data_IF_102917860438
#
_entry.id   IF_102917860438
#
_cell.length_a   1.000
_cell.length_b   1.000
_cell.length_c   1.000
_cell.angle_alpha   90.00
_cell.angle_beta   90.00
_cell.angle_gamma   90.00
#
_symmetry.space_group_name_H-M   'P 1'
#
loop_
_entity.id
_entity.type
_entity.pdbx_description
1 polymer ?
#
# COMPACT_ATOMS: atom_id res chain seq x y z
N UNK A 1 19.78 88.53 -54.87
CA UNK A 1 21.18 87.92 -54.44
C UNK A 1 20.15 86.43 -53.57
N UNK A 2 21.05 85.61 -54.03
CA UNK A 2 20.89 84.08 -53.34
C UNK A 2 18.77 83.43 -52.87
N UNK A 3 18.73 82.59 -53.81
CA UNK A 3 18.29 81.09 -53.49
C UNK A 3 17.94 80.33 -52.39
N UNK A 4 16.63 80.03 -52.63
CA UNK A 4 15.90 79.00 -51.68
C UNK A 4 16.63 77.69 -51.12
N UNK A 5 16.74 77.10 -49.75
CA UNK A 5 17.21 75.71 -49.50
C UNK A 5 15.61 74.80 -49.83
N UNK A 6 16.28 73.60 -49.97
CA UNK A 6 15.71 72.26 -50.09
C UNK A 6 16.40 71.10 -49.93
N UNK A 7 16.15 70.60 -48.91
CA UNK A 7 16.65 69.02 -48.49
C UNK A 7 16.06 68.67 -47.43
N UNK A 8 15.18 67.27 -47.55
CA UNK A 8 14.46 66.04 -46.70
C UNK A 8 15.82 65.07 -46.69
N UNK A 9 15.51 64.51 -45.27
CA UNK A 9 15.87 63.04 -44.78
C UNK A 9 16.57 61.98 -45.12
N UNK A 10 17.30 61.30 -44.32
CA UNK A 10 17.54 59.82 -45.15
C UNK A 10 17.14 58.64 -43.80
N UNK A 11 16.84 57.68 -44.22
CA UNK A 11 15.78 56.90 -43.67
C UNK A 11 16.76 55.73 -43.06
N UNK A 12 17.31 55.18 -42.03
CA UNK A 12 17.41 53.62 -41.33
C UNK A 12 18.42 52.82 -42.47
N UNK A 13 19.28 52.44 -41.61
CA UNK A 13 20.61 51.24 -41.93
C UNK A 13 20.31 50.14 -41.14
N UNK A 14 20.73 48.78 -41.07
CA UNK A 14 20.80 47.83 -42.18
C UNK A 14 20.07 46.57 -41.85
N UNK A 15 20.51 45.67 -42.78
CA UNK A 15 20.51 44.20 -42.31
C UNK A 15 19.89 43.17 -41.94
N UNK A 16 18.92 42.76 -43.22
CA UNK A 16 18.48 41.01 -42.56
C UNK A 16 19.77 40.37 -42.60
N UNK A 17 19.79 39.52 -41.18
CA UNK A 17 20.97 38.06 -41.24
C UNK A 17 19.84 37.03 -41.36
N UNK A 18 19.79 36.00 -42.00
CA UNK A 18 18.87 35.04 -41.91
C UNK A 18 19.86 34.19 -41.35
N UNK A 19 19.63 33.30 -40.44
CA UNK A 19 19.89 32.26 -39.60
C UNK A 19 19.04 30.99 -40.01
N UNK A 20 19.47 30.37 -40.74
CA UNK A 20 18.51 28.88 -40.64
C UNK A 20 19.21 27.83 -38.87
N UNK A 21 18.36 27.62 -38.32
CA UNK A 21 19.01 26.70 -36.95
C UNK A 21 18.32 25.57 -37.87
N UNK A 22 19.56 24.54 -38.39
CA UNK A 22 19.25 22.99 -38.69
C UNK A 22 18.50 22.41 -37.25
N UNK A 23 17.49 22.15 -37.20
CA UNK A 23 16.88 20.75 -36.31
C UNK A 23 17.71 19.52 -36.36
N UNK A 24 18.73 18.97 -35.68
CA UNK A 24 19.46 18.15 -36.19
C UNK A 24 18.78 16.73 -35.78
N UNK A 25 18.11 16.28 -36.03
CA UNK A 25 17.28 14.47 -35.27
C UNK A 25 18.88 13.49 -35.20
N UNK A 26 19.19 13.73 -33.71
CA UNK A 26 20.25 12.38 -33.90
C UNK A 26 19.39 11.60 -33.00
N UNK A 27 18.97 10.22 -33.59
CA UNK A 27 19.03 8.95 -32.83
C UNK A 27 19.45 8.52 -32.65
N UNK A 28 20.13 8.08 -31.20
CA UNK A 28 20.51 6.98 -30.66
C UNK A 28 19.97 6.04 -29.93
N UNK A 29 20.14 4.55 -30.77
CA UNK A 29 19.53 3.92 -30.08
C UNK A 29 20.52 2.73 -29.52
N UNK A 30 20.78 1.72 -28.23
CA UNK A 30 21.71 0.82 -27.58
C UNK A 30 22.14 1.77 -27.08
N UNK A 31 22.96 1.36 -25.50
CA UNK A 31 22.68 -0.04 -24.86
C UNK A 31 22.21 0.34 -23.88
N UNK A 32 22.08 -0.68 -22.52
CA UNK A 32 22.15 -1.25 -21.56
C UNK A 32 21.63 -0.35 -20.07
N UNK A 33 20.29 -0.67 -20.10
CA UNK A 33 19.69 -0.18 -18.87
C UNK A 33 18.95 -2.09 -18.90
N UNK A 34 19.60 -2.89 -18.16
CA UNK A 34 19.13 -4.25 -18.06
C UNK A 34 17.62 -4.06 -16.68
N UNK A 35 16.81 -4.80 -16.62
CA UNK A 35 15.76 -4.49 -15.91
C UNK A 35 16.15 -3.73 -14.32
N UNK A 36 15.40 -3.02 -13.62
CA UNK A 36 15.10 -2.87 -12.94
C UNK A 36 13.73 -2.94 -12.50
N UNK A 37 13.86 -4.69 -12.12
CA UNK A 37 12.63 -5.17 -11.78
C UNK A 37 11.94 -5.15 -10.65
N UNK A 38 10.65 -4.14 -11.06
CA UNK A 38 9.54 -3.72 -10.14
C UNK A 38 8.96 -4.77 -9.26
N UNK A 39 8.12 -4.44 -8.37
CA UNK A 39 7.35 -5.63 -7.78
C UNK A 39 6.43 -6.06 -9.05
N UNK A 40 6.19 -6.97 -8.93
CA UNK A 40 5.33 -7.86 -10.49
C UNK A 40 3.74 -7.12 -10.13
N UNK A 41 3.85 -6.72 -11.94
CA UNK A 41 2.60 -5.85 -12.08
C UNK A 41 1.54 -7.21 -12.46
N UNK A 42 0.31 -6.05 -12.09
CA UNK A 42 -1.25 -7.08 -11.87
C UNK A 42 -1.79 -8.26 -12.60
N UNK A 43 -0.54 -8.40 -13.56
CA UNK A 43 -0.80 -9.64 -14.64
C UNK A 43 0.53 -10.52 -14.77
N UNK A 44 1.17 -10.38 -13.63
CA UNK A 44 2.44 -11.64 -13.99
C UNK A 44 2.16 -12.35 -12.63
N UNK A 45 3.20 -14.08 -13.02
CA UNK A 45 2.84 -14.80 -12.11
C UNK A 45 3.23 -14.32 -10.74
N UNK A 46 2.17 -14.60 -9.18
CA UNK A 46 2.81 -14.41 -8.32
C UNK A 46 3.42 -15.10 -7.64
N UNK A 47 4.04 -14.40 -6.66
CA UNK A 47 5.23 -15.77 -5.80
C UNK A 47 4.40 -16.43 -5.21
N UNK A 48 4.80 -17.82 -5.04
CA UNK A 48 4.23 -18.86 -4.24
C UNK A 48 5.22 -18.77 -2.61
N UNK A 49 6.11 -17.67 -2.80
CA UNK A 49 6.79 -17.71 -1.65
C UNK A 49 7.87 -16.37 -0.99
N UNK A 50 7.04 -15.29 -1.56
CA UNK A 50 7.05 -13.72 -0.94
C UNK A 50 5.83 -13.26 -1.22
N UNK A 51 5.90 -12.58 0.36
CA UNK A 51 4.78 -11.30 0.40
C UNK A 51 5.24 -10.54 0.42
N UNK A 52 5.37 -9.50 -0.19
CA UNK A 52 7.10 -8.66 -0.17
C UNK A 52 6.38 -6.84 0.29
N UNK A 53 5.06 -6.89 0.42
CA UNK A 53 4.37 -5.51 0.68
C UNK A 53 3.38 -5.42 1.55
N UNK A 54 2.31 -4.54 1.73
CA UNK A 54 1.27 -4.65 2.57
C UNK A 54 0.40 -5.30 1.34
N UNK A 55 -0.97 -6.11 1.61
CA UNK A 55 -1.49 -6.38 1.09
C UNK A 55 -1.14 -7.52 -0.35
N UNK A 56 0.40 -8.11 -0.63
CA UNK A 56 0.95 -8.85 -1.21
C UNK A 56 1.64 -8.39 -2.69
N UNK A 57 0.73 -7.89 -3.25
CA UNK A 57 1.03 -7.27 -4.40
C UNK A 57 0.82 -5.69 -5.27
N UNK A 58 1.13 -4.82 -5.91
CA UNK A 58 0.80 -3.42 -6.01
C UNK A 58 -0.83 -3.24 -6.44
N UNK A 59 -1.50 -4.47 -6.63
CA UNK A 59 -3.26 -3.67 -6.75
C UNK A 59 -3.69 -4.04 -5.28
N UNK A 60 -3.26 -4.19 -4.49
CA UNK A 60 -3.70 -4.37 -2.78
C UNK A 60 -4.71 -5.76 -2.51
N UNK A 61 -4.75 -6.47 -4.02
CA UNK A 61 -5.69 -7.27 -3.50
C UNK A 61 -5.46 -8.84 -2.41
N UNK A 62 -4.65 -8.80 -1.69
CA UNK A 62 -4.49 -9.83 -0.57
C UNK A 62 -4.92 -11.17 -0.45
N UNK A 63 -4.33 -11.49 -1.91
CA UNK A 63 -4.36 -13.16 -2.26
C UNK A 63 -3.02 -13.87 -2.31
N UNK A 64 -2.67 -14.82 -1.76
CA UNK A 64 -1.28 -15.29 -1.86
C UNK A 64 -2.07 -16.48 -2.89
N UNK A 65 -1.01 -16.83 -3.42
CA UNK A 65 -1.01 -18.22 -4.61
C UNK A 65 -0.39 -19.41 -4.04
N UNK A 66 0.22 -19.25 -2.54
CA UNK A 66 1.28 -20.02 -1.77
C UNK A 66 0.17 -20.91 -1.25
N UNK A 67 0.43 -22.54 -1.47
CA UNK A 67 -0.71 -23.28 -0.93
C UNK A 67 -0.09 -23.61 1.29
N UNK A 68 -1.38 -23.44 1.70
CA UNK A 68 -1.34 -23.44 3.31
C UNK A 68 -1.84 -24.55 3.89
N UNK A 69 -1.36 -24.85 4.67
CA UNK A 69 -2.01 -26.31 4.76
C UNK A 69 -3.60 -26.18 5.71
N UNK A 70 -4.04 -27.68 5.24
CA UNK A 70 -5.69 -27.81 5.57
C UNK A 70 -5.75 -27.59 7.17
N UNK A 71 -4.98 -27.24 8.31
CA UNK A 71 -4.90 -27.27 9.74
C UNK A 71 -3.48 -26.96 9.96
N UNK A 72 -3.29 -25.20 9.90
CA UNK A 72 -2.02 -24.69 9.82
C UNK A 72 -1.90 -24.86 11.57
N UNK A 73 -0.34 -24.96 12.40
CA UNK A 73 -0.15 -25.76 13.33
C UNK A 73 0.63 -24.22 13.50
N UNK A 74 0.92 -23.75 14.80
CA UNK A 74 1.89 -22.96 15.24
C UNK A 74 3.60 -23.48 15.18
N UNK A 75 4.08 -23.17 14.05
CA UNK A 75 5.17 -23.18 14.10
C UNK A 75 6.40 -22.40 15.01
N UNK A 76 6.13 -21.12 15.15
CA UNK A 76 6.91 -20.26 16.30
C UNK A 76 6.67 -19.25 16.44
N UNK A 77 7.16 -18.51 18.05
CA UNK A 77 6.45 -17.41 18.31
C UNK A 77 8.01 -16.56 18.48
N UNK A 78 8.14 -15.02 18.12
CA UNK A 78 8.91 -14.09 18.53
C UNK A 78 8.31 -12.96 19.20
N UNK A 79 9.30 -12.64 20.56
CA UNK A 79 8.97 -11.90 21.50
C UNK A 79 9.65 -10.28 20.85
N UNK A 80 8.72 -9.68 20.55
CA UNK A 80 9.20 -8.19 19.81
C UNK A 80 10.14 -6.92 20.65
N UNK A 81 9.16 -7.45 22.10
CA UNK A 81 9.43 -6.49 23.91
C UNK A 81 8.10 -5.68 23.68
N UNK A 82 7.21 -5.57 22.37
CA UNK A 82 6.30 -4.73 22.58
C UNK A 82 5.16 -4.45 21.41
N UNK A 83 4.23 -3.87 21.13
CA UNK A 83 2.69 -4.68 20.19
C UNK A 83 3.44 -4.28 18.80
N UNK A 84 2.53 -5.16 18.18
CA UNK A 84 3.04 -5.06 16.60
C UNK A 84 1.95 -4.49 15.79
N UNK A 85 1.59 -3.56 15.48
CA UNK A 85 0.49 -2.56 14.91
C UNK A 85 0.73 -2.56 13.15
N UNK A 86 2.17 -3.20 12.80
CA UNK A 86 3.15 -3.27 11.55
C UNK A 86 2.42 -4.71 11.08
N UNK A 87 1.84 -4.48 9.89
CA UNK A 87 1.81 -6.12 9.62
C UNK A 87 2.98 -6.48 8.78
N UNK A 88 3.47 -7.76 8.73
CA UNK A 88 4.60 -8.37 7.95
C UNK A 88 4.55 -8.38 6.61
N UNK A 89 5.70 -8.25 6.19
CA UNK A 89 6.37 -8.26 4.86
C UNK A 89 7.22 -9.91 5.17
N UNK A 90 7.11 -10.52 3.71
CA UNK A 90 7.96 -11.81 3.34
C UNK A 90 9.10 -11.50 2.49
N UNK A 91 9.79 -11.94 2.33
CA UNK A 91 10.84 -11.98 1.25
C UNK A 91 11.45 -12.51 1.11
N UNK A 92 12.43 -13.21 0.31
CA UNK A 92 13.50 -13.84 0.53
C UNK A 92 13.45 -15.38 1.43
N UNK A 93 12.89 -16.08 2.33
CA UNK A 93 12.59 -16.26 3.58
C UNK A 93 13.13 -16.03 4.92
N UNK A 94 12.48 -14.47 4.59
CA UNK A 94 12.82 -13.32 5.53
C UNK A 94 11.36 -12.68 6.29
N UNK A 95 10.87 -12.80 7.28
CA UNK A 95 9.84 -11.95 7.57
C UNK A 95 10.21 -10.59 8.17
N UNK A 96 9.83 -9.54 8.29
CA UNK A 96 10.21 -7.84 8.34
C UNK A 96 8.69 -7.51 8.93
N UNK A 97 9.27 -6.48 9.67
CA UNK A 97 7.90 -5.94 10.52
C UNK A 97 8.21 -5.20 11.07
N UNK A 98 7.53 -4.29 11.17
CA UNK A 98 7.95 -2.92 12.36
C UNK A 98 6.85 -3.09 13.91
N UNK A 99 7.80 -2.86 14.84
CA UNK A 99 7.42 -2.47 16.44
C UNK A 99 6.69 -1.35 16.71
N UNK A 100 6.18 -1.19 17.76
CA UNK A 100 5.64 0.07 18.48
C UNK A 100 6.36 0.63 19.15
N UNK A 101 7.80 -0.12 19.65
CA UNK A 101 8.86 0.51 19.96
C UNK A 101 9.77 0.90 19.02
N UNK A 102 9.56 1.10 17.61
CA UNK A 102 10.36 1.90 16.76
C UNK A 102 11.14 1.04 15.86
N UNK A 103 11.34 -0.42 16.30
CA UNK A 103 12.42 -1.27 15.76
C UNK A 103 11.66 -1.64 14.33
N UNK A 104 12.34 -1.56 13.02
CA UNK A 104 12.25 -2.99 11.94
C UNK A 104 13.42 -4.04 12.61
N UNK A 105 12.38 -5.11 12.57
CA UNK A 105 13.13 -6.85 12.81
C UNK A 105 12.80 -7.74 11.71
N UNK A 106 14.15 -8.25 11.46
CA UNK A 106 14.38 -9.50 10.77
C UNK A 106 14.45 -10.64 11.39
N UNK A 107 13.63 -11.34 10.34
CA UNK A 107 13.50 -12.72 11.42
C UNK A 107 13.71 -14.30 10.27
N UNK A 108 14.48 -15.14 10.14
CA UNK A 108 14.57 -15.90 9.50
C UNK A 108 12.73 -16.66 9.27
N UNK A 109 12.04 -17.08 7.85
CA UNK A 109 10.73 -17.13 7.86
C UNK A 109 10.55 -18.90 9.04
N UNK A 110 11.23 -19.66 8.89
CA UNK A 110 11.73 -20.65 8.79
C UNK A 110 11.39 -21.47 10.53
N UNK A 111 11.92 -20.43 11.37
CA UNK A 111 12.53 -20.88 12.74
C UNK A 111 12.19 -19.93 13.99
N UNK A 112 11.70 -18.20 13.01
CA UNK A 112 11.48 -17.20 13.94
C UNK A 112 13.17 -16.54 14.46
N UNK A 113 14.22 -16.87 13.81
CA UNK A 113 15.63 -16.64 14.46
C UNK A 113 15.84 -15.07 13.96
N UNK A 114 16.34 -14.82 15.26
CA UNK A 114 16.63 -13.26 14.38
C UNK A 114 17.68 -13.47 13.60
N UNK A 115 17.73 -11.97 12.17
CA UNK A 115 18.92 -11.98 11.51
C UNK A 115 19.51 -10.77 12.01
N UNK A 116 18.71 -9.69 11.97
CA UNK A 116 18.84 -8.35 12.95
C UNK A 116 17.76 -7.41 13.45
N UNK A 117 18.59 -6.16 14.12
CA UNK A 117 17.01 -5.29 14.70
C UNK A 117 18.02 -3.90 14.23
N UNK A 118 16.61 -2.87 13.63
CA UNK A 118 17.20 -2.09 12.90
C UNK A 118 15.81 -1.01 14.29
N UNK A 119 16.73 0.16 14.57
CA UNK A 119 16.19 1.31 15.71
C UNK A 119 15.66 2.41 14.81
N UNK A 120 14.75 2.08 14.27
CA UNK A 120 14.29 3.65 13.47
C UNK A 120 13.76 4.53 14.04
N UNK A 121 12.89 4.60 15.12
CA UNK A 121 12.31 5.46 15.70
C UNK A 121 11.96 5.34 17.50
N UNK A 122 12.30 6.67 17.75
CA UNK A 122 12.25 6.80 19.73
C UNK A 122 10.64 6.76 19.93
N UNK A 123 9.40 7.47 18.91
CA UNK A 123 8.32 7.12 18.88
C UNK A 123 7.72 6.10 18.32
N UNK A 124 8.43 4.87 17.66
CA UNK A 124 7.63 3.82 17.04
C UNK A 124 6.93 3.89 15.92
N UNK A 125 6.96 3.04 15.54
CA UNK A 125 6.58 2.54 13.81
C UNK A 125 5.20 2.94 13.79
N UNK A 126 4.45 2.16 14.30
CA UNK A 126 2.85 2.58 14.10
C UNK A 126 2.64 0.86 13.08
N UNK A 127 1.49 1.64 12.11
CA UNK A 127 0.72 0.97 11.51
C UNK A 127 1.60 1.15 9.94
N UNK A 128 2.73 1.45 9.26
CA UNK A 128 3.22 1.50 8.42
C UNK A 128 4.03 -0.09 8.22
N UNK A 129 3.27 -0.93 7.26
CA UNK A 129 3.98 -2.00 7.41
C UNK A 129 5.33 -1.83 6.15
N UNK A 130 5.99 -3.19 6.15
CA UNK A 130 7.38 -2.90 5.24
C UNK A 130 7.09 -3.32 3.66
N UNK A 131 8.17 -2.69 2.75
CA UNK A 131 7.98 -3.27 1.64
C UNK A 131 9.49 -3.49 1.38
N UNK A 132 9.41 -5.06 0.37
CA UNK A 132 11.18 -5.35 0.66
C UNK A 132 11.11 -5.46 -1.05
N UNK A 133 12.09 -4.98 -1.53
CA UNK A 133 12.64 -5.17 -3.20
C UNK A 133 13.79 -4.35 -3.55
N UNK A 134 15.02 -5.00 -4.33
CA UNK A 134 15.76 -5.11 -4.75
C UNK A 134 17.39 -5.01 -3.69
N UNK A 135 16.81 -5.71 -2.86
CA UNK A 135 17.96 -5.64 -1.28
C UNK A 135 17.69 -4.71 -0.15
N UNK A 136 16.40 -3.81 -0.28
CA UNK A 136 15.76 -2.90 0.37
C UNK A 136 14.91 -3.34 1.23
N UNK A 137 14.69 -2.90 2.22
CA UNK A 137 13.43 -2.94 3.47
C UNK A 137 13.17 -1.10 3.46
N UNK A 138 11.82 -0.99 3.03
CA UNK A 138 11.29 0.53 3.40
C UNK A 138 10.31 0.63 4.42
N UNK A 139 10.51 1.10 5.47
CA UNK A 139 9.21 1.48 6.66
C UNK A 139 8.80 3.20 7.24
N UNK A 140 8.09 3.56 7.04
CA UNK A 140 7.55 4.74 8.03
C UNK A 140 7.53 4.44 8.92
N UNK A 141 7.75 5.68 9.64
CA UNK A 141 7.93 6.34 11.21
C UNK A 141 6.64 7.00 11.91
N UNK A 142 6.13 7.10 13.62
CA UNK A 142 5.48 7.88 14.00
C UNK A 142 6.38 9.31 14.16
N UNK A 143 7.30 9.63 13.68
CA UNK A 143 7.92 10.82 13.66
C UNK A 143 7.89 11.28 12.28
N UNK A 144 7.53 10.74 11.27
CA UNK A 144 7.62 11.34 9.78
C UNK A 144 9.02 10.52 8.84
N UNK A 145 9.19 9.89 9.30
CA UNK A 145 10.76 9.23 8.55
C UNK A 145 10.55 8.31 7.94
N UNK A 146 10.70 8.13 6.41
CA UNK A 146 11.21 6.75 6.13
C UNK A 146 12.13 6.30 5.94
N UNK A 147 12.21 5.50 6.59
CA UNK A 147 13.31 4.44 6.73
C UNK A 147 13.47 3.18 5.26
N UNK A 148 14.75 3.29 4.30
CA UNK A 148 15.42 2.38 3.72
C UNK A 148 16.79 1.63 4.42
N UNK A 149 16.35 0.21 4.53
CA UNK A 149 17.44 -0.28 5.28
C UNK A 149 17.79 -1.50 4.53
N UNK A 150 18.93 -2.04 4.35
CA UNK A 150 19.27 -2.97 3.64
C UNK A 150 19.53 -4.56 4.14
N UNK A 151 18.77 -5.30 3.73
CA UNK A 151 18.03 -6.57 3.87
C UNK A 151 19.31 -7.73 4.54
N UNK A 152 20.21 -7.28 4.30
CA UNK A 152 21.83 -8.40 4.73
C UNK A 152 22.44 -7.87 5.75
N UNK A 153 22.55 -6.42 5.67
CA UNK A 153 23.37 -5.95 7.30
C UNK A 153 22.31 -5.24 8.43
N UNK A 154 20.99 -4.79 7.69
CA UNK A 154 19.98 -3.92 9.04
C UNK A 154 20.42 -2.63 9.23
N UNK A 155 21.24 -2.08 7.76
CA UNK A 155 21.64 -1.09 8.02
C UNK A 155 20.73 0.23 7.57
N UNK A 156 20.65 0.94 7.84
CA UNK A 156 20.11 2.46 6.95
C UNK A 156 21.44 2.54 5.40
N UNK A 157 20.43 2.81 4.52
CA UNK A 157 21.08 2.98 2.91
C UNK A 157 20.91 4.49 2.85
N UNK A 158 19.65 5.29 3.07
CA UNK A 158 18.65 6.37 3.42
C UNK A 158 17.92 6.70 3.99
N UNK A 159 17.67 7.98 4.80
CA UNK A 159 16.41 8.17 4.97
C UNK A 159 15.57 9.53 4.82
N UNK A 160 14.02 9.71 4.58
CA UNK A 160 13.72 11.28 4.35
C UNK A 160 12.47 11.41 5.33
N UNK A 161 12.66 12.62 5.38
CA UNK A 161 11.67 13.47 6.75
C UNK A 161 10.40 14.02 5.81
N UNK A 162 9.55 13.65 6.37
CA UNK A 162 8.37 13.97 6.06
C UNK A 162 7.65 15.41 7.51
N UNK A 163 6.76 16.14 7.25
CA UNK A 163 6.42 17.31 8.47
C UNK A 163 5.13 16.32 9.49
N UNK A 164 4.74 15.38 9.42
CA UNK A 164 4.65 14.49 10.09
C UNK A 164 4.06 13.03 9.95
N UNK A 165 3.34 11.72 10.68
CA UNK A 165 3.54 10.87 10.61
C UNK A 165 3.24 10.01 9.82
N UNK A 166 4.04 8.98 9.06
CA UNK A 166 3.81 8.05 7.82
C UNK A 166 3.28 6.97 8.77
N UNK A 167 1.91 6.88 8.06
CA UNK A 167 0.96 5.62 8.31
C UNK A 167 0.72 4.86 7.35
N UNK A 168 1.08 5.30 6.23
CA UNK A 168 0.92 4.79 4.96
C UNK A 168 1.50 3.60 4.92
N UNK A 169 1.59 2.98 4.03
CA UNK A 169 2.85 1.63 3.96
C UNK A 169 3.73 1.92 2.82
N UNK A 170 4.84 1.85 2.40
CA UNK A 170 5.94 2.26 1.45
C UNK A 170 4.87 1.64 0.41
N UNK A 171 5.34 2.03 -0.57
CA UNK A 171 4.86 1.20 -2.42
C UNK A 171 5.95 1.68 -3.31
N UNK A 172 6.93 0.25 -3.79
CA UNK A 172 7.71 0.38 -4.72
C UNK A 172 7.64 0.25 -6.00
N UNK A 173 7.54 1.16 -6.84
CA UNK A 173 7.09 0.67 -8.07
C UNK A 173 8.63 1.52 -9.25
N UNK A 174 8.78 0.86 -10.54
CA UNK A 174 9.37 1.51 -11.34
C UNK A 174 10.36 2.15 -10.64
N UNK A 175 11.34 2.08 -9.74
CA UNK A 175 12.40 2.97 -8.94
C UNK A 175 11.82 4.30 -8.60
N UNK A 176 10.78 4.23 -7.90
CA UNK A 176 9.78 5.15 -7.07
C UNK A 176 9.20 4.89 -6.10
N UNK A 177 9.38 5.33 -4.63
CA UNK A 177 8.92 4.63 -3.08
C UNK A 177 7.95 5.89 -3.08
N UNK A 178 6.28 5.36 -2.86
CA UNK A 178 5.33 5.97 -2.73
C UNK A 178 5.07 5.65 -1.16
N UNK A 179 4.98 6.96 -0.80
CA UNK A 179 4.01 7.18 1.23
C UNK A 179 3.37 8.11 1.11
N UNK A 180 2.67 7.93 1.59
CA UNK A 180 1.28 8.94 2.16
C UNK A 180 1.95 9.49 3.92
N UNK A 181 1.91 10.91 3.84
CA UNK A 181 2.29 11.37 5.67
C UNK A 181 1.18 11.85 5.77
N UNK A 182 0.69 12.26 7.15
CA UNK A 182 0.08 13.03 7.62
C UNK A 182 0.19 14.78 7.39
N UNK A 183 1.38 15.03 6.97
CA UNK A 183 1.41 16.57 6.59
C UNK A 183 0.55 16.38 5.37
N UNK A 184 -0.68 15.85 5.00
CA UNK A 184 -1.58 15.42 4.02
C UNK A 184 -0.49 15.73 2.70
N UNK A 185 0.39 15.30 2.03
CA UNK A 185 0.71 14.73 1.25
C UNK A 185 1.16 13.07 0.91
N UNK A 186 0.84 13.06 -0.53
CA UNK A 186 1.60 11.51 -1.18
C UNK A 186 2.73 12.06 -1.95
N UNK A 187 3.94 11.36 -1.15
CA UNK A 187 5.28 11.55 -2.01
C UNK A 187 5.81 10.19 -3.04
N UNK A 188 6.55 11.13 -4.14
CA UNK A 188 7.25 9.83 -4.70
C UNK A 188 8.53 10.41 -5.00
N UNK A 189 9.15 9.13 -4.05
CA UNK A 189 10.46 9.20 -3.92
C UNK A 189 11.86 8.47 -4.70
N UNK A 190 12.43 8.74 -4.92
CA UNK A 190 13.80 7.75 -5.64
C UNK A 190 14.59 6.59 -4.71
N UNK A 191 13.81 5.47 -5.10
CA UNK A 191 14.36 4.44 -4.56
C UNK A 191 15.96 3.63 -4.04
N UNK A 192 16.48 4.61 -5.24
CA UNK A 192 18.18 4.64 -4.79
C UNK A 192 18.70 5.60 -4.15
N UNK A 193 18.29 7.07 -3.23
CA UNK A 193 18.84 7.94 -2.80
C UNK A 193 17.51 8.65 -1.72
N UNK A 194 16.39 8.38 -1.77
CA UNK A 194 15.71 9.01 -1.39
C UNK A 194 15.33 10.47 -1.39
N UNK A 195 15.60 11.09 -2.44
CA UNK A 195 15.17 12.08 -3.05
C UNK A 195 14.03 12.60 -3.84
N UNK A 196 13.25 13.12 -3.00
CA UNK A 196 11.89 13.82 -3.63
C UNK A 196 11.82 14.05 -5.68
N UNK A 197 11.10 13.12 -6.16
CA UNK A 197 10.85 13.42 -7.25
C UNK A 197 9.76 14.27 -7.70
N UNK A 198 8.37 14.09 -6.99
CA UNK A 198 7.22 14.50 -6.81
C UNK A 198 7.06 14.68 -5.23
N UNK A 199 5.99 15.70 -4.83
CA UNK A 199 5.13 16.07 -3.86
C UNK A 199 3.31 16.11 -4.31
N UNK A 200 2.90 15.53 -4.16
CA UNK A 200 1.54 16.07 -4.28
C UNK A 200 0.19 16.46 -2.47
N UNK A 201 -0.17 17.23 -2.97
CA UNK A 201 -0.74 17.69 -1.74
C UNK A 201 -2.06 17.47 -1.80
N UNK A 202 -2.54 17.27 -0.58
CA UNK A 202 -4.36 16.68 -0.35
C UNK A 202 -4.77 17.79 0.31
N UNK A 203 -6.40 18.26 1.09
CA UNK A 203 -6.81 18.59 1.65
C UNK A 203 -7.02 18.25 3.29
N UNK A 204 -5.95 16.81 3.47
CA UNK A 204 -5.87 16.42 4.89
C UNK A 204 -5.07 15.13 4.96
N UNK A 205 -4.75 14.73 5.78
CA UNK A 205 -3.68 12.90 5.71
C UNK A 205 -4.13 12.21 4.84
N UNK A 206 -2.92 11.83 4.26
CA UNK A 206 -2.88 10.53 3.32
C UNK A 206 -2.74 9.20 4.31
N UNK A 207 -3.47 8.69 4.73
CA UNK A 207 -3.30 7.65 5.21
C UNK A 207 -3.17 6.19 4.92
N UNK A 208 -4.23 6.11 3.82
CA UNK A 208 -4.34 4.72 3.11
C UNK A 208 -2.94 4.49 2.30
N UNK A 209 -2.56 3.54 2.13
CA UNK A 209 -1.48 2.72 1.49
C UNK A 209 -1.98 2.78 -0.22
N UNK A 210 -1.22 3.32 -1.09
CA UNK A 210 -1.64 3.80 -2.62
C UNK A 210 -1.34 2.37 -3.28
N UNK A 211 -2.83 2.22 -3.87
CA UNK A 211 -2.62 0.39 -4.82
C UNK A 211 -2.14 1.44 -6.23
N UNK A 212 -1.24 0.72 -6.75
CA UNK A 212 -0.34 0.94 -8.18
C UNK A 212 -1.28 0.10 -9.36
N UNK A 213 -1.95 0.67 -10.43
CA UNK A 213 -2.24 -0.21 -11.51
C UNK A 213 -2.12 0.74 -13.01
N UNK A 214 -1.39 0.11 -13.87
CA UNK A 214 -1.13 0.78 -14.92
C UNK A 214 -0.29 2.20 -14.85
N UNK A 215 0.29 2.16 -13.71
CA UNK A 215 1.41 3.47 -13.82
C UNK A 215 0.33 5.15 -12.71
N UNK A 216 -0.71 4.18 -12.25
CA UNK A 216 -1.23 5.02 -11.50
C UNK A 216 -1.29 4.80 -9.98
N UNK A 217 -1.00 6.04 -9.84
CA UNK A 217 -1.41 5.36 -8.21
C UNK A 217 -2.56 5.69 -7.54
N UNK A 218 -3.58 4.99 -6.87
CA UNK A 218 -4.76 5.30 -6.34
C UNK A 218 -5.00 5.28 -5.02
N UNK A 219 -5.46 6.54 -4.29
CA UNK A 219 -5.52 6.02 -3.42
C UNK A 219 -7.28 7.75 -2.37
N UNK A 220 -7.38 6.92 -1.20
CA UNK A 220 -8.40 7.78 -0.57
C UNK A 220 -7.31 8.51 0.33
N UNK A 221 -8.06 10.29 0.80
CA UNK A 221 -7.60 10.96 1.84
C UNK A 221 -8.61 10.79 2.96
N UNK A 222 -8.14 11.70 3.92
CA UNK A 222 -9.24 11.69 4.95
C UNK A 222 -9.48 13.17 4.54
N UNK A 223 -9.83 13.60 3.22
CA UNK A 223 -10.22 14.76 2.82
C UNK A 223 -11.47 14.14 2.14
N UNK A 224 -12.44 13.31 2.06
CA UNK A 224 -13.18 12.54 1.65
C UNK A 224 -13.14 11.74 -0.02
N UNK A 225 -11.66 12.62 -0.52
CA UNK A 225 -11.41 12.24 -2.16
C UNK A 225 -10.69 11.04 -2.13
N UNK A 226 -11.60 10.68 -3.61
CA UNK A 226 -10.01 9.21 -3.91
C UNK A 226 -9.80 9.74 -5.17
N UNK A 227 -8.83 9.41 -5.46
CA UNK A 227 -7.62 9.74 -6.17
C UNK A 227 -6.91 9.23 -7.34
N UNK A 228 -6.43 9.42 -8.43
CA UNK A 228 -4.91 8.70 -8.85
C UNK A 228 -4.08 9.30 -9.48
N UNK A 229 -3.06 9.68 -8.95
CA UNK A 229 -1.62 10.17 -9.61
C UNK A 229 -1.21 9.23 -10.36
N UNK A 230 -0.34 10.17 -11.34
CA UNK A 230 0.41 9.43 -12.31
C UNK A 230 1.68 9.14 -11.37
N UNK A 231 2.36 7.30 -11.27
CA UNK A 231 3.41 7.55 -10.62
C UNK A 231 4.70 8.43 -11.11
N UNK A 232 5.18 8.60 -12.46
CA UNK A 232 5.97 9.16 -13.02
C UNK A 232 6.06 10.65 -12.66
N UNK A 233 5.48 11.75 -12.43
CA UNK A 233 5.31 13.00 -12.07
C UNK A 233 4.47 13.26 -11.10
N UNK A 234 3.80 12.65 -10.59
CA UNK A 234 2.88 13.22 -9.60
C UNK A 234 1.45 13.74 -9.72
N UNK A 235 1.30 14.07 -11.67
CA UNK A 235 0.01 14.69 -11.81
C UNK A 235 -1.63 13.84 -11.26
N UNK A 236 -2.11 14.55 -10.93
CA UNK A 236 -3.50 14.12 -10.96
C UNK A 236 -4.28 13.53 -11.93
N UNK A 237 -4.60 12.96 -12.70
CA UNK A 237 -5.61 11.94 -13.80
C UNK A 237 -7.04 11.78 -13.34
N UNK A 238 -7.53 11.99 -11.99
CA UNK A 238 -8.90 11.34 -11.53
C UNK A 238 -9.09 11.96 -9.94
N UNK A 239 -10.32 12.23 -10.11
CA UNK A 239 -10.51 12.46 -8.58
C UNK A 239 -11.98 12.34 -8.37
N UNK A 240 -12.82 12.02 -7.36
CA UNK A 240 -13.95 11.81 -6.99
C UNK A 240 -14.43 11.87 -5.51
N UNK A 241 -15.14 12.31 -5.14
CA UNK A 241 -15.71 12.62 -4.10
C UNK A 241 -16.12 11.50 -3.66
N UNK A 242 -15.84 10.58 -2.38
CA UNK A 242 -16.26 9.45 -1.65
C UNK A 242 -17.70 10.04 -0.54
N UNK A 243 -17.57 11.07 -0.17
CA UNK A 243 -18.32 11.62 0.55
C UNK A 243 -18.25 11.62 2.22
N UNK A 244 -17.17 10.66 2.38
CA UNK A 244 -16.53 10.11 3.68
C UNK A 244 -15.26 10.13 3.35
N UNK A 245 -14.00 10.22 4.25
CA UNK A 245 -12.96 9.79 5.20
C UNK A 245 -12.46 8.60 4.58
N UNK A 246 -11.60 8.27 4.64
CA UNK A 246 -11.50 6.72 4.29
C UNK A 246 -9.99 6.19 4.95
N UNK A 247 -9.78 5.77 5.54
CA UNK A 247 -8.11 4.98 6.27
C UNK A 247 -8.23 3.43 5.67
N UNK A 248 -9.23 3.05 5.30
CA UNK A 248 -9.05 2.04 3.83
C UNK A 248 -7.60 1.93 2.96
N UNK A 249 -7.14 1.31 3.12
CA UNK A 249 -6.14 1.47 1.42
C UNK A 249 -7.23 0.50 0.01
N UNK A 250 -6.93 0.95 -0.75
CA UNK A 250 -8.02 0.74 -1.65
C UNK A 250 -7.63 -0.91 -2.43
N UNK A 251 -8.01 -1.97 -2.60
CA UNK A 251 -8.26 -3.10 -3.81
C UNK A 251 -8.81 -2.20 -5.12
N UNK A 252 -8.03 -2.77 -6.33
CA UNK A 252 -7.69 -2.07 -7.65
C UNK A 252 -7.78 -3.17 -8.38
N UNK A 253 -9.06 -3.76 -8.68
CA UNK A 253 -9.56 -5.11 -9.80
C UNK A 253 -9.84 -4.24 -11.34
N UNK A 254 -8.78 -4.47 -12.12
CA UNK A 254 -9.34 -4.00 -13.72
C UNK A 254 -9.38 -2.43 -13.42
N UNK A 255 -10.77 -2.01 -13.42
CA UNK A 255 -11.12 -0.63 -13.46
C UNK A 255 -12.19 -0.47 -12.69
N UNK A 256 -11.77 -1.15 -11.24
CA UNK A 256 -12.54 -0.89 -10.23
C UNK A 256 -12.06 -0.96 -8.74
N UNK A 257 -11.97 0.21 -7.94
CA UNK A 257 -11.95 0.12 -6.70
C UNK A 257 -12.72 -0.14 -5.64
N UNK A 258 -11.98 -0.93 -4.67
CA UNK A 258 -12.79 -1.37 -3.50
C UNK A 258 -12.26 -1.07 -2.27
N UNK A 259 -13.28 -0.07 -1.28
CA UNK A 259 -12.44 0.63 -0.51
C UNK A 259 -14.13 0.45 0.82
N UNK A 260 -13.33 0.74 2.49
CA UNK A 260 -14.37 0.93 3.27
C UNK A 260 -14.04 2.26 4.07
N UNK A 261 -15.24 3.31 4.12
CA UNK A 261 -15.43 4.44 4.85
C UNK A 261 -15.53 4.57 6.26
N UNK A 262 -15.32 5.33 6.45
CA UNK A 262 -15.41 6.32 7.94
C UNK A 262 -17.38 6.39 8.02
N UNK A 263 -17.88 6.64 7.15
CA UNK A 263 -19.33 6.34 7.11
C UNK A 263 -19.99 5.41 7.01
N UNK A 264 -19.37 4.13 7.86
CA UNK A 264 -20.17 2.97 7.07
C UNK A 264 -19.98 2.27 6.02
N UNK A 265 -19.68 2.55 5.42
CA UNK A 265 -20.00 2.33 4.06
C UNK A 265 -18.56 1.60 3.17
N UNK A 266 -19.42 0.36 2.31
CA UNK A 266 -18.11 -0.26 1.42
C UNK A 266 -18.28 0.16 0.11
N UNK A 267 -17.63 0.81 -0.84
CA UNK A 267 -17.83 1.03 -1.96
C UNK A 267 -17.29 0.42 -3.03
N UNK A 268 -18.15 0.23 -4.20
CA UNK A 268 -17.30 0.05 -5.64
C UNK A 268 -17.12 1.61 -6.32
N UNK A 269 -16.01 1.99 -7.05
CA UNK A 269 -15.31 2.81 -7.62
C UNK A 269 -14.96 2.17 -9.06
N UNK A 270 -16.32 2.94 -9.90
CA UNK A 270 -15.70 2.71 -11.48
C UNK A 270 -14.35 3.88 -11.47
N UNK A 271 -13.89 3.24 -12.37
CA UNK A 271 -11.82 3.91 -12.56
C UNK A 271 -12.41 4.54 -13.65
N UNK A 272 -13.44 3.90 -15.02
CA UNK A 272 -12.95 4.77 -16.47
C UNK A 272 -13.99 5.67 -16.52
N UNK A 273 -15.32 5.62 -15.26
CA UNK A 273 -16.55 6.68 -15.46
C UNK A 273 -16.50 7.68 -14.82
N UNK A 274 -15.20 7.59 -13.48
CA UNK A 274 -15.65 8.27 -12.05
C UNK A 274 -16.58 8.23 -11.65
N UNK A 275 -17.26 7.39 -11.54
CA UNK A 275 -18.61 6.87 -10.95
C UNK A 275 -18.59 5.52 -9.61
N UNK A 276 -19.35 6.04 -8.32
CA UNK A 276 -19.38 4.69 -7.22
C UNK A 276 -20.84 3.75 -7.79
N UNK A 277 -20.12 2.46 -8.37
CA UNK A 277 -21.20 1.42 -9.14
C UNK A 277 -22.48 1.21 -8.17
N UNK A 278 -22.15 1.05 -6.81
CA UNK A 278 -22.58 0.32 -5.27
C UNK A 278 -21.99 0.80 -4.42
N UNK A 279 -22.95 1.30 -3.28
CA UNK A 279 -22.91 1.31 -2.19
C UNK A 279 -23.42 0.31 -1.14
N UNK A 280 -22.34 -0.13 -0.43
CA UNK A 280 -22.86 -1.42 1.49
C UNK A 280 -22.87 -0.68 2.20
N UNK A 281 -23.74 -0.95 2.55
CA UNK A 281 -24.05 -0.47 4.46
C UNK A 281 -24.53 -1.86 5.19
N UNK A 282 -24.01 -2.26 6.34
CA UNK A 282 -25.27 -3.32 6.87
C UNK A 282 -26.32 -2.69 7.62
N UNK A 283 -26.82 -3.26 7.25
CA UNK A 283 -29.03 -3.08 7.24
C UNK A 283 -29.41 -2.54 8.79
N UNK A 284 -28.20 -2.59 10.25
CA UNK A 284 -28.63 -2.36 11.03
C UNK A 284 -27.54 -2.25 12.19
N UNK A 285 -26.29 -2.51 11.54
CA UNK A 285 -24.96 -2.12 12.48
C UNK A 285 -24.18 -1.00 11.30
N UNK A 286 -24.03 0.32 11.61
CA UNK A 286 -23.66 1.46 11.36
C UNK A 286 -22.30 1.48 11.87
N UNK A 287 -21.57 0.52 11.52
CA UNK A 287 -20.15 0.87 11.87
C UNK A 287 -19.52 0.94 11.19
N UNK A 288 -18.01 2.61 10.97
CA UNK A 288 -16.99 2.45 10.06
C UNK A 288 -16.53 1.14 9.15
N UNK A 289 -15.73 1.22 7.79
CA UNK A 289 -14.71 -0.34 7.17
C UNK A 289 -13.25 0.68 7.27
N UNK A 290 -12.21 -0.30 8.07
CA UNK A 290 -11.31 0.36 8.58
C UNK A 290 -9.99 -0.94 7.74
N UNK A 291 -10.70 -2.33 7.88
CA UNK A 291 -10.14 -2.73 6.92
C UNK A 291 -9.96 -2.86 5.64
N UNK A 292 -8.65 -2.75 5.07
CA UNK A 292 -8.67 -2.69 3.44
C UNK A 292 -9.22 -4.45 2.66
N UNK A 293 -9.89 -4.15 1.53
CA UNK A 293 -10.69 -5.30 1.36
C UNK A 293 -9.64 -6.42 0.91
N UNK A 294 -10.12 -7.58 0.39
CA UNK A 294 -9.71 -8.28 -0.22
C UNK A 294 -10.59 -8.93 -1.84
N UNK A 295 -9.40 -9.79 -2.75
CA UNK A 295 -10.43 -9.84 -4.04
C UNK A 295 -10.42 -11.10 -4.28
N UNK A 296 -11.25 -12.12 -4.36
CA UNK A 296 -10.94 -13.38 -4.99
C UNK A 296 -12.40 -14.14 -5.64
N UNK A 297 -12.48 -14.57 -7.07
CA UNK A 297 -13.31 -14.76 -7.68
C UNK A 297 -14.74 -14.18 -7.52
N UNK A 298 -14.68 -12.89 -7.70
CA UNK A 298 -15.57 -12.15 -7.69
C UNK A 298 -16.20 -11.81 -6.47
N UNK A 299 -15.89 -12.24 -5.09
CA UNK A 299 -15.79 -11.47 -3.40
C UNK A 299 -15.39 -10.82 -3.54
N UNK A 300 -15.55 -9.57 -2.67
CA UNK A 300 -15.04 -8.12 -1.85
C UNK A 300 -15.29 -9.02 -0.31
N UNK A 301 -14.12 -9.15 0.37
CA UNK A 301 -13.95 -9.58 1.44
C UNK A 301 -12.97 -8.58 2.62
N UNK A 302 -14.04 -8.43 3.33
CA UNK A 302 -13.28 -7.25 4.58
C UNK A 302 -14.03 -7.24 5.85
N UNK A 303 -13.49 -6.88 7.00
CA UNK A 303 -13.40 -6.79 8.47
C UNK A 303 -13.83 -5.74 8.67
N UNK A 304 -15.19 -5.41 9.06
CA UNK A 304 -15.89 -4.26 9.67
C UNK A 304 -15.92 -3.81 11.28
N UNK A 305 -15.37 -2.82 11.65
CA UNK A 305 -15.42 -2.34 13.00
C UNK A 305 -17.41 -2.15 13.96
N UNK A 306 -18.06 -3.41 13.44
CA UNK A 306 -19.39 -3.90 13.94
C UNK A 306 -19.12 -5.40 14.31
N UNK A 307 -17.62 -5.96 13.87
CA UNK A 307 -17.39 -7.12 14.43
C UNK A 307 -17.91 -8.10 13.60
N UNK A 308 -17.71 -7.94 12.19
CA UNK A 308 -17.85 -8.96 11.15
C UNK A 308 -16.88 -9.04 9.97
N UNK A 309 -16.54 -10.33 9.81
CA UNK A 309 -15.55 -10.75 8.59
C UNK A 309 -17.54 -10.32 7.31
N UNK A 310 -17.43 -9.38 6.35
CA UNK A 310 -18.32 -9.36 5.32
C UNK A 310 -17.53 -9.79 3.48
N UNK A 311 -18.09 -10.67 2.94
CA UNK A 311 -18.48 -10.84 1.87
C UNK A 311 -19.20 -10.24 0.67
N UNK A 312 -18.92 -9.49 -0.42
CA UNK A 312 -19.70 -9.14 -0.77
C UNK A 312 -19.16 -9.55 -2.48
N UNK A 313 -21.00 -9.10 -3.17
CA UNK A 313 -20.45 -9.52 -4.40
C UNK A 313 -20.29 -8.18 -5.40
N UNK A 314 -19.07 -8.90 -5.99
CA UNK A 314 -18.05 -7.41 -6.80
C UNK A 314 -19.13 -6.34 -7.84
N UNK A 315 -19.92 -7.06 -7.87
CA UNK A 315 -20.42 -6.59 -9.06
C UNK A 315 -22.05 -5.37 -8.28
N UNK A 316 -22.65 -5.81 -7.65
CA UNK A 316 -23.48 -5.85 -7.00
C UNK A 316 -23.68 -5.16 -5.90
N UNK A 317 -22.54 -5.45 -4.93
CA UNK A 317 -22.59 -4.81 -3.53
C UNK A 317 -23.19 -5.99 -2.55
N UNK A 318 -23.48 -7.06 -2.98
CA UNK A 318 -24.66 -7.49 -2.18
C UNK A 318 -24.02 -8.46 -0.87
N UNK A 319 -24.63 -8.85 -0.18
CA UNK A 319 -23.72 -9.96 0.89
C UNK A 319 -23.62 -10.77 0.73
N UNK A 320 -23.06 -11.97 0.49
CA UNK A 320 -23.47 -13.05 0.28
C UNK A 320 -23.19 -13.98 1.24
N UNK A 321 -22.19 -13.67 2.38
CA UNK A 321 -21.90 -14.65 3.64
C UNK A 321 -21.54 -12.76 4.65
N UNK A 322 -21.85 -13.11 5.69
CA UNK A 322 -21.18 -12.84 7.03
C UNK A 322 -20.74 -13.76 8.04
N UNK A 323 -19.53 -13.74 8.58
CA UNK A 323 -18.89 -14.14 9.78
C UNK A 323 -19.04 -13.22 10.81
N UNK A 324 -19.51 -13.94 11.96
CA UNK A 324 -19.76 -12.28 13.30
C UNK A 324 -18.35 -13.00 14.58
N UNK A 325 -17.36 -12.29 14.63
CA UNK A 325 -16.52 -11.91 15.81
C UNK A 325 -17.12 -11.90 17.26
N UNK A 326 -16.53 -11.91 17.81
CA UNK A 326 -16.59 -11.00 19.23
C UNK A 326 -15.84 -9.87 19.91
N UNK A 327 -14.93 -9.88 18.45
CA UNK A 327 -14.15 -8.14 18.86
C UNK A 327 -14.68 -7.30 17.51
N UNK A 328 -13.69 -6.60 17.17
CA UNK A 328 -13.98 -5.88 15.98
C UNK A 328 -12.68 -6.16 15.19
N UNK A 329 -13.01 -6.00 13.72
CA UNK A 329 -11.83 -6.78 12.97
C UNK A 329 -10.91 -5.60 12.16
N UNK A 330 -9.93 -5.10 12.39
CA UNK A 330 -9.14 -3.97 11.90
C UNK A 330 -8.02 -4.62 10.90
N UNK A 331 -8.31 -5.64 11.10
CA UNK A 331 -7.25 -6.81 10.32
C UNK A 331 -8.09 -6.87 8.93
N UNK A 332 -6.82 -6.29 7.75
CA UNK A 332 -7.18 -6.76 6.48
C UNK A 332 -6.86 -8.03 6.36
N UNK A 333 -8.41 -8.82 5.85
CA UNK A 333 -8.17 -10.47 5.45
C UNK A 333 -7.15 -10.32 4.54
N UNK A 334 -6.76 -11.95 4.80
CA UNK A 334 -5.61 -12.54 3.14
C UNK A 334 -6.19 -13.55 2.65
N UNK A 335 -6.25 -13.73 1.51
CA UNK A 335 -6.98 -15.32 1.33
C UNK A 335 -5.80 -16.06 0.27
N UNK A 336 -5.99 -17.03 0.83
CA UNK A 336 -5.25 -18.20 0.16
C UNK A 336 -5.67 -19.87 -0.03
N UNK A 337 -5.81 -20.17 -1.81
CA UNK A 337 -6.50 -21.07 -2.31
C UNK A 337 -8.21 -20.51 -1.91
N UNK A 338 -8.91 -21.50 -1.38
CA UNK A 338 -10.51 -21.12 -1.19
C UNK A 338 -10.52 -20.78 0.22
N UNK A 339 -9.50 -20.48 0.82
CA UNK A 339 -9.80 -20.07 2.45
C UNK A 339 -9.52 -18.61 2.70
N UNK A 340 -9.98 -17.61 3.86
CA UNK A 340 -10.00 -16.31 4.26
C UNK A 340 -9.12 -16.30 5.47
N UNK A 341 -8.08 -15.55 5.88
CA UNK A 341 -7.59 -15.66 7.27
C UNK A 341 -7.20 -13.95 7.03
N UNK A 342 -7.91 -14.23 8.92
CA UNK A 342 -8.15 -12.16 9.14
C UNK A 342 -7.78 -12.13 10.61
N UNK A 343 -7.42 -11.81 11.44
CA UNK A 343 -7.09 -11.53 12.48
C UNK A 343 -8.53 -10.27 12.99
N UNK A 344 -8.61 -10.75 14.55
CA UNK A 344 -9.50 -9.58 15.52
C UNK A 344 -9.28 -9.40 16.50
N UNK A 345 -9.92 -8.13 17.14
CA UNK A 345 -9.59 -7.48 18.44
C UNK A 345 -10.34 -8.11 19.79
N UNK A 346 -11.04 -9.62 19.10
CA UNK A 346 -11.26 -10.76 20.39
C UNK A 346 -10.05 -11.64 20.70
N UNK A 347 -8.87 -11.34 20.28
CA UNK A 347 -7.28 -11.99 20.41
C UNK A 347 -7.36 -13.44 19.89
N UNK A 348 -8.02 -13.58 18.53
CA UNK A 348 -8.39 -14.60 17.67
C UNK A 348 -7.39 -14.33 15.99
N UNK A 349 -7.34 -15.37 15.36
CA UNK A 349 -6.78 -16.13 14.28
C UNK A 349 -7.59 -16.81 13.42
N UNK A 350 -8.63 -16.11 12.45
CA UNK A 350 -9.70 -16.82 12.09
C UNK A 350 -9.44 -17.08 10.51
N UNK A 351 -9.68 -18.46 10.21
CA UNK A 351 -9.82 -19.22 9.39
C UNK A 351 -11.07 -19.88 8.65
N UNK A 352 -11.78 -18.62 7.30
CA UNK A 352 -12.79 -19.17 6.96
C UNK A 352 -13.01 -19.64 5.09
N UNK A 353 -13.57 -20.81 5.34
CA UNK A 353 -13.77 -21.12 3.98
C UNK A 353 -14.49 -19.66 3.02
N UNK A 354 -13.80 -19.69 2.05
CA UNK A 354 -14.03 -17.84 0.98
C UNK A 354 -15.65 -18.35 -0.09
N UNK A 355 -16.40 -19.58 -0.05
CA UNK A 355 -17.23 -20.20 -0.53
C UNK A 355 -18.54 -19.33 0.33
N UNK A 356 -18.68 -19.63 2.13
CA UNK A 356 -19.99 -19.41 2.55
C UNK A 356 -19.40 -18.70 3.78
N UNK A 357 -18.26 -18.77 4.69
CA UNK A 357 -18.19 -18.36 5.34
C UNK A 357 -17.86 -18.78 6.79
N UNK A 358 -17.96 -20.16 6.16
CA UNK A 358 -17.43 -20.84 7.37
C UNK A 358 -16.60 -21.18 7.86
N UNK A 359 -16.49 -21.26 9.14
CA UNK A 359 -15.25 -20.98 10.36
C UNK A 359 -14.32 -22.67 10.13
N UNK A 360 -13.36 -22.58 9.42
CA UNK A 360 -12.72 -24.08 9.47
C UNK A 360 -11.62 -24.12 10.47
N UNK A 361 -11.08 -22.67 10.49
CA UNK A 361 -10.03 -23.06 11.66
C UNK A 361 -9.89 -22.06 12.56
N UNK A 362 -9.42 -21.79 14.03
CA UNK A 362 -8.94 -20.73 14.51
C UNK A 362 -7.77 -20.92 15.72
N UNK A 363 -7.53 -19.90 15.95
CA UNK A 363 -6.69 -19.88 16.99
C UNK A 363 -6.00 -19.04 18.17
N UNK A 364 -6.46 -19.00 19.22
CA UNK A 364 -6.36 -18.24 20.29
C UNK A 364 -5.29 -17.67 21.03
N UNK A 365 -4.91 -16.35 20.08
CA UNK A 365 -3.87 -15.47 20.72
C UNK A 365 -3.89 -15.11 22.31
N UNK A 366 -4.91 -14.89 22.36
CA UNK A 366 -5.47 -14.01 23.81
C UNK A 366 -5.15 -12.81 23.67
N UNK A 367 -4.55 -11.77 22.74
CA UNK A 367 -4.36 -10.58 22.39
C UNK A 367 -4.94 -10.33 20.76
N UNK A 368 -5.40 -8.98 21.39
CA UNK A 368 -5.97 -8.67 19.85
C UNK A 368 -4.81 -8.31 18.46
N UNK A 369 -5.53 -9.02 17.59
CA UNK A 369 -4.58 -8.93 16.42
C UNK A 369 -5.04 -8.30 15.37
N UNK A 370 -4.92 -6.56 15.29
CA UNK A 370 -5.06 -5.64 14.61
C UNK A 370 -4.06 -5.97 13.23
N UNK A 371 -2.81 -6.94 13.50
CA UNK A 371 -2.51 -7.06 11.71
C UNK A 371 -2.92 -7.73 11.04
N UNK A 372 -2.49 -7.16 9.51
CA UNK A 372 -2.89 -8.32 8.85
C UNK A 372 -1.78 -9.17 8.66
N UNK A 373 -2.52 -10.54 7.76
CA UNK A 373 -1.72 -11.44 7.65
C UNK A 373 -0.70 -11.38 6.69
N UNK A 374 0.18 -12.26 6.47
CA UNK A 374 1.40 -11.94 5.35
C UNK A 374 1.27 -13.78 5.18
N UNK A 375 1.01 -13.98 3.79
CA UNK A 375 0.88 -15.68 3.86
C UNK A 375 2.10 -16.26 2.40
N UNK A 376 2.99 -16.66 2.65
CA UNK A 376 4.45 -16.92 1.87
C UNK A 376 4.75 -18.04 2.36
N UNK A 377 5.48 -19.01 1.44
CA UNK A 377 5.65 -20.68 1.35
C UNK A 377 5.46 -21.16 2.39
N UNK A 378 3.68 -21.72 2.05
CA UNK A 378 2.72 -22.22 3.12
C UNK A 378 2.59 -21.63 4.42
N UNK A 379 3.01 -20.91 4.96
CA UNK A 379 3.18 -20.42 6.48
C UNK A 379 2.34 -18.56 6.18
N UNK A 380 1.34 -18.66 7.42
CA UNK A 380 1.18 -17.10 7.79
C UNK A 380 1.68 -16.91 8.56
N UNK A 381 1.92 -15.31 8.65
CA UNK A 381 2.64 -14.40 9.80
C UNK A 381 1.97 -13.08 9.93
N UNK A 382 1.59 -13.57 11.41
CA UNK A 382 0.61 -11.84 12.23
C UNK A 382 1.09 -11.97 13.17
N UNK A 383 1.30 -10.01 13.46
CA UNK A 383 1.50 -9.24 15.12
C UNK A 383 0.02 -9.19 15.45
N UNK A 384 0.46 -9.62 16.87
CA UNK A 384 -0.49 -8.73 17.96
C UNK A 384 0.10 -8.40 18.64
N UNK A 385 -0.95 -7.33 19.65
CA UNK A 385 -0.71 -6.18 20.67
C UNK A 385 -0.18 -6.57 22.29
N UNK A 386 0.01 -8.23 22.38
CA UNK A 386 1.39 -8.84 22.93
C UNK A 386 2.32 -8.60 23.03
N UNK A 387 3.09 -8.01 21.86
CA UNK A 387 4.15 -8.02 21.74
C UNK A 387 5.24 -9.49 21.14
N UNK A 388 3.77 -9.86 20.66
CA UNK A 388 4.42 -11.37 20.12
C UNK A 388 4.11 -11.42 18.16
N UNK A 389 5.33 -12.10 17.63
CA UNK A 389 4.97 -11.99 16.32
C UNK A 389 4.74 -13.72 15.94
N UNK A 390 3.81 -14.63 15.64
CA UNK A 390 3.25 -15.67 15.41
C UNK A 390 3.61 -16.32 13.79
N UNK A 391 4.26 -17.63 14.15
CA UNK A 391 3.97 -18.08 12.72
C UNK A 391 3.24 -19.26 12.71
N UNK A 392 2.56 -19.69 11.50
CA UNK A 392 1.87 -21.22 11.35
C UNK A 392 2.17 -21.50 9.97
N UNK A 393 2.01 -23.00 10.01
CA UNK A 393 1.92 -23.48 9.26
C UNK A 393 2.40 -25.06 8.89
#
# INVERSE_FOLDING_TARGET
MQRRSKRKLPRTISMRAVIMVLALIMASAADGASGADSQPLPNEPRSTVDWPQFRGDLSLDGVSTSPVPDDPQLLWTFDTGEMVDSSAAIANGVVYVGTYAGDLIALNLSDGSPRWRYHASEWGIGESSPAVVNGTVYIGDLSGVLHAVDINTGKARWTFETEAEIKSSPVLVNGIVLIGSYDSHLYGLSADSGNPIWKFETSSYVHATPAVVNGIAYFGGCDEEFRGVRVSDGEEIFAVSSGAYTAASPTIIGTTAFYGTFANEVLALDLDQGVIRWRYEHPTRHFPFYSSPAFHNGLVVLGGRDRMVHALDAETGKSQWVFTTRGRIDSSPAIAGDRVYVGSNDGRLYGLALSDGTHEWEYEIGSSVSTSPAIASGRIVVGAEDGLIYCFG
#
